data_IF_759243518656
#
_entry.id   IF_759243518656
#
_cell.length_a   1.000
_cell.length_b   1.000
_cell.length_c   1.000
_cell.angle_alpha   90.00
_cell.angle_beta   90.00
_cell.angle_gamma   90.00
#
_symmetry.space_group_name_H-M   'P 1'
#
loop_
_entity.id
_entity.type
_entity.pdbx_description
1 polymer ?
#
# COMPACT_ATOMS: atom_id res chain seq x y z
N UNK A 1 22.79 14.94 -3.24
CA UNK A 1 23.42 14.84 -4.50
C UNK A 1 23.98 13.11 -4.64
N UNK A 2 23.34 12.66 -5.40
CA UNK A 2 23.93 11.12 -6.02
C UNK A 2 25.39 11.95 -6.35
N UNK A 3 26.45 10.54 -6.26
CA UNK A 3 27.81 10.62 -7.08
C UNK A 3 27.49 10.31 -8.15
N UNK A 4 28.11 10.49 -8.33
CA UNK A 4 28.64 10.05 -10.29
C UNK A 4 28.63 8.21 -10.45
N UNK A 5 28.91 7.30 -9.40
CA UNK A 5 29.05 6.24 -9.24
C UNK A 5 27.70 5.56 -9.48
N UNK A 6 26.67 6.45 -7.93
CA UNK A 6 25.70 6.04 -7.79
C UNK A 6 24.56 6.38 -9.14
N UNK A 7 24.84 6.89 -9.42
CA UNK A 7 23.97 7.27 -10.97
C UNK A 7 24.24 6.46 -12.25
N UNK A 8 25.45 5.93 -12.34
CA UNK A 8 25.77 5.00 -13.17
C UNK A 8 25.39 3.40 -12.70
N UNK A 9 25.17 3.13 -11.70
CA UNK A 9 24.57 2.30 -11.22
C UNK A 9 22.99 2.11 -11.20
N UNK A 10 22.89 3.56 -10.90
CA UNK A 10 21.11 3.26 -11.24
C UNK A 10 20.49 3.34 -12.51
N UNK A 11 21.38 3.83 -13.59
CA UNK A 11 21.40 3.51 -14.81
C UNK A 11 21.66 1.92 -15.40
N UNK A 12 22.59 1.44 -14.89
CA UNK A 12 22.73 -0.16 -15.16
C UNK A 12 21.65 -0.81 -14.60
N UNK A 13 21.05 -0.72 -13.63
CA UNK A 13 19.80 -1.65 -12.69
C UNK A 13 18.84 -1.09 -13.67
N UNK A 14 18.42 -0.07 -14.62
CA UNK A 14 17.41 0.03 -15.14
C UNK A 14 17.67 -0.51 -16.76
N UNK A 15 18.83 -0.12 -17.08
CA UNK A 15 18.76 -1.30 -18.14
C UNK A 15 19.00 -2.73 -18.38
N UNK A 16 18.97 -2.97 -16.85
CA UNK A 16 18.98 -4.63 -16.56
C UNK A 16 17.52 -5.32 -16.82
N UNK A 17 16.94 -4.29 -16.46
CA UNK A 17 15.41 -4.53 -16.13
C UNK A 17 14.76 -4.66 -17.19
N UNK A 18 14.75 -2.90 -18.16
CA UNK A 18 14.24 -3.32 -19.74
C UNK A 18 14.66 -4.59 -20.00
N UNK A 19 16.10 -5.06 -20.25
CA UNK A 19 16.47 -6.08 -20.87
C UNK A 19 15.51 -7.35 -20.37
N UNK A 20 15.23 -7.54 -19.07
CA UNK A 20 14.78 -8.44 -18.76
C UNK A 20 13.33 -8.62 -19.13
N UNK A 21 12.60 -7.42 -19.04
CA UNK A 21 11.23 -7.30 -19.83
C UNK A 21 11.20 -7.69 -21.23
N UNK A 22 12.02 -7.12 -22.38
CA UNK A 22 11.79 -7.69 -23.63
C UNK A 22 12.34 -9.01 -23.47
N UNK A 23 13.14 -9.99 -22.71
CA UNK A 23 13.87 -10.99 -23.22
C UNK A 23 12.39 -11.89 -22.68
N UNK A 24 11.95 -11.59 -21.26
CA UNK A 24 11.13 -12.96 -20.75
C UNK A 24 9.14 -12.52 -21.61
N UNK A 25 9.22 -10.92 -22.35
CA UNK A 25 8.02 -11.31 -22.90
C UNK A 25 8.17 -10.97 -24.61
N UNK A 26 9.40 -12.17 -24.99
CA UNK A 26 9.78 -12.15 -26.25
C UNK A 26 8.68 -13.00 -26.91
N UNK A 27 8.44 -13.07 -28.36
CA UNK A 27 7.44 -13.03 -29.07
C UNK A 27 7.70 -14.09 -29.58
N UNK A 28 9.16 -14.36 -30.09
CA UNK A 28 9.93 -15.80 -30.85
C UNK A 28 9.26 -17.10 -30.85
N UNK A 29 8.83 -17.10 -30.03
CA UNK A 29 8.07 -18.80 -29.84
C UNK A 29 6.29 -18.53 -29.65
N UNK A 30 6.05 -17.68 -29.53
CA UNK A 30 4.85 -17.89 -29.85
C UNK A 30 4.40 -18.71 -31.01
N UNK A 31 3.05 -19.31 -30.94
CA UNK A 31 2.71 -19.61 -32.24
C UNK A 31 2.48 -19.14 -33.24
N UNK A 32 2.55 -18.84 -34.19
CA UNK A 32 2.29 -18.21 -35.41
C UNK A 32 0.51 -18.24 -35.67
N UNK A 33 -0.12 -16.83 -35.07
CA UNK A 33 -1.35 -16.46 -35.08
C UNK A 33 -2.66 -16.21 -36.54
N UNK A 34 -3.25 -16.65 -36.79
CA UNK A 34 -3.99 -15.61 -37.96
C UNK A 34 -4.16 -14.32 -36.95
N UNK A 35 -4.73 -13.55 -38.07
CA UNK A 35 -5.40 -12.11 -37.77
C UNK A 35 -6.70 -12.20 -36.37
N UNK A 36 -7.68 -13.40 -37.47
CA UNK A 36 -8.42 -13.45 -36.43
C UNK A 36 -8.13 -14.14 -34.88
N UNK A 37 -7.14 -15.28 -34.88
CA UNK A 37 -7.18 -15.84 -33.50
C UNK A 37 -6.72 -14.57 -32.86
N UNK A 38 -5.79 -13.65 -33.46
CA UNK A 38 -5.06 -12.71 -32.46
C UNK A 38 -5.79 -11.57 -31.69
N UNK A 39 -6.81 -11.15 -32.46
CA UNK A 39 -8.22 -10.32 -32.21
C UNK A 39 -8.62 -10.71 -31.26
N UNK A 40 -9.14 -12.24 -31.49
CA UNK A 40 -9.92 -13.18 -30.44
C UNK A 40 -8.88 -13.26 -28.91
N UNK A 41 -8.26 -13.46 -29.01
CA UNK A 41 -7.08 -13.76 -27.96
C UNK A 41 -7.22 -12.17 -26.98
N UNK A 42 -6.90 -10.94 -27.78
CA UNK A 42 -6.74 -9.94 -27.54
C UNK A 42 -8.24 -9.41 -26.70
N UNK A 43 -9.34 -9.84 -27.27
CA UNK A 43 -10.41 -9.22 -26.69
C UNK A 43 -10.74 -10.36 -25.43
N UNK A 44 -10.24 -11.49 -24.96
CA UNK A 44 -10.44 -12.17 -23.94
C UNK A 44 -9.50 -11.50 -23.11
N UNK A 45 -7.94 -10.99 -23.53
CA UNK A 45 -7.34 -10.64 -22.31
C UNK A 45 -8.01 -9.01 -21.88
N UNK A 46 -8.45 -8.57 -23.06
CA UNK A 46 -9.46 -7.02 -22.54
C UNK A 46 -10.56 -7.89 -21.29
N UNK A 47 -11.19 -9.07 -21.28
CA UNK A 47 -12.39 -9.36 -20.46
C UNK A 47 -11.67 -9.73 -19.32
N UNK A 48 -10.40 -10.72 -19.19
CA UNK A 48 -10.22 -11.62 -18.14
C UNK A 48 -8.38 -10.61 -17.83
N UNK A 49 -8.86 -10.23 -16.57
CA UNK A 49 -7.94 -9.25 -15.69
C UNK A 49 -7.04 -10.13 -15.34
N UNK A 50 -7.33 -11.19 -15.37
CA UNK A 50 -5.94 -12.26 -14.30
C UNK A 50 -5.02 -13.20 -15.60
N UNK A 51 -5.86 -13.01 -16.72
CA UNK A 51 -4.82 -13.30 -17.87
C UNK A 51 -4.15 -12.80 -18.63
N UNK A 52 -4.74 -11.29 -18.76
CA UNK A 52 -3.89 -10.48 -19.22
C UNK A 52 -2.64 -10.01 -17.96
N UNK A 53 -2.36 -10.27 -17.10
CA UNK A 53 -1.72 -10.23 -16.12
C UNK A 53 -0.65 -11.06 -16.50
N UNK A 54 -1.28 -12.20 -16.57
CA UNK A 54 -0.44 -13.36 -16.58
C UNK A 54 0.58 -13.36 -18.52
N UNK A 55 -0.14 -12.72 -19.64
CA UNK A 55 0.24 -12.91 -20.66
C UNK A 55 1.11 -11.75 -20.80
N UNK A 56 0.73 -10.45 -20.65
CA UNK A 56 1.86 -9.22 -20.76
C UNK A 56 2.72 -9.18 -19.64
N UNK A 57 2.93 -9.43 -18.27
CA UNK A 57 3.40 -9.37 -17.00
C UNK A 57 3.77 -10.51 -16.47
N UNK A 58 4.18 -11.71 -17.04
CA UNK A 58 4.80 -12.60 -16.80
C UNK A 58 6.06 -12.46 -15.66
N UNK A 59 6.99 -11.78 -15.94
CA UNK A 59 8.07 -11.33 -15.47
C UNK A 59 7.58 -10.83 -13.87
N UNK A 60 7.27 -9.98 -13.40
CA UNK A 60 5.71 -9.82 -11.81
C UNK A 60 5.43 -11.07 -11.43
N UNK A 61 5.21 -12.06 -12.10
CA UNK A 61 4.31 -13.46 -11.39
C UNK A 61 5.04 -14.25 -11.50
N UNK A 62 6.79 -14.68 -11.83
CA UNK A 62 7.68 -15.38 -11.79
C UNK A 62 8.36 -15.60 -10.72
N UNK A 63 8.51 -16.08 -9.75
CA UNK A 63 9.47 -16.14 -8.87
C UNK A 63 11.13 -16.84 -9.53
N UNK A 64 11.78 -16.56 -9.65
CA UNK A 64 13.72 -16.76 -10.66
C UNK A 64 14.26 -17.06 -9.49
N UNK A 65 15.17 -18.45 -9.66
CA UNK A 65 16.37 -18.04 -8.79
C UNK A 65 17.20 -17.01 -9.29
N UNK A 66 17.94 -15.97 -8.43
CA UNK A 66 18.57 -15.09 -8.67
C UNK A 66 20.28 -15.64 -9.14
N UNK A 67 20.36 -16.55 -9.33
CA UNK A 67 21.93 -17.31 -10.19
C UNK A 67 21.85 -17.57 -11.33
N UNK A 68 21.01 -18.79 -11.20
CA UNK A 68 20.02 -19.54 -12.47
C UNK A 68 19.39 -18.65 -13.42
N UNK A 69 18.82 -17.81 -12.94
CA UNK A 69 17.19 -17.08 -13.84
C UNK A 69 16.20 -17.98 -13.95
N UNK A 70 16.14 -19.44 -13.41
CA UNK A 70 15.40 -20.22 -13.39
C UNK A 70 14.22 -19.63 -12.60
N UNK A 71 12.85 -19.95 -13.37
CA UNK A 71 11.40 -20.07 -13.23
C UNK A 71 11.45 -21.22 -11.74
N UNK A 72 11.14 -20.98 -10.68
CA UNK A 72 11.05 -21.19 -8.93
C UNK A 72 9.40 -21.97 -8.94
N UNK A 73 8.65 -20.28 -9.82
CA UNK A 73 7.25 -20.51 -9.19
C UNK A 73 6.92 -19.63 -9.85
N UNK A 74 5.56 -19.69 -10.17
CA UNK A 74 4.89 -19.17 -11.01
C UNK A 74 3.21 -18.52 -10.05
N UNK A 75 3.68 -17.27 -9.66
CA UNK A 75 2.66 -16.73 -8.63
C UNK A 75 1.29 -16.16 -9.00
N UNK A 76 -0.09 -16.93 -9.67
CA UNK A 76 -1.08 -16.27 -10.00
C UNK A 76 -2.16 -15.32 -9.13
N UNK A 77 -2.40 -14.33 -9.86
CA UNK A 77 -3.54 -13.69 -8.75
C UNK A 77 -4.43 -14.13 -8.15
N UNK A 78 -4.41 -13.59 -6.95
CA UNK A 78 -5.71 -14.42 -6.14
C UNK A 78 -7.33 -13.49 -6.36
N UNK A 79 -7.96 -14.09 -5.71
CA UNK A 79 -9.67 -13.64 -6.17
C UNK A 79 -9.51 -12.02 -5.87
N UNK A 80 -8.86 -11.68 -5.02
CA UNK A 80 -9.57 -10.40 -4.46
C UNK A 80 -8.32 -8.82 -5.22
N UNK A 81 -7.43 -9.55 -6.41
CA UNK A 81 -6.60 -8.84 -6.66
C UNK A 81 -7.92 -8.47 -8.03
N UNK A 82 -8.06 -9.51 -8.52
CA UNK A 82 -9.03 -9.81 -10.04
C UNK A 82 -10.65 -8.87 -9.83
N UNK A 83 -10.99 -9.10 -8.05
CA UNK A 83 -12.03 -8.46 -7.80
C UNK A 83 -12.15 -6.72 -7.80
N UNK A 84 -10.70 -6.55 -7.08
CA UNK A 84 -10.37 -5.17 -7.22
C UNK A 84 -10.49 -4.00 -8.71
N UNK A 85 -9.76 -4.84 -9.93
CA UNK A 85 -9.57 -4.59 -10.77
C UNK A 85 -10.68 -4.34 -11.68
N UNK A 86 -11.35 -5.34 -11.05
CA UNK A 86 -12.75 -5.55 -11.94
C UNK A 86 -13.54 -4.18 -11.73
N UNK A 87 -13.73 -4.46 -10.05
CA UNK A 87 -14.47 -2.85 -9.52
C UNK A 87 -13.62 -1.58 -9.88
N UNK A 88 -12.72 -1.11 -10.37
CA UNK A 88 -12.03 0.13 -10.85
C UNK A 88 -12.40 -0.11 -12.19
N UNK A 89 -12.92 -1.25 -13.15
CA UNK A 89 -12.78 -0.89 -14.31
C UNK A 89 -14.08 -0.43 -14.78
N UNK A 90 -15.21 -1.20 -13.73
CA UNK A 90 -16.98 -1.41 -13.60
C UNK A 90 -17.45 0.02 -12.75
N UNK A 91 -16.63 0.91 -12.46
CA UNK A 91 -17.17 1.84 -11.62
C UNK A 91 -16.53 3.18 -12.16
N UNK A 92 -16.54 3.99 -12.90
CA UNK A 92 -16.62 4.97 -13.83
C UNK A 92 -16.19 6.54 -12.84
N UNK A 93 -16.65 6.36 -11.18
CA UNK A 93 -16.55 7.41 -10.31
C UNK A 93 -15.80 6.94 -9.39
N UNK A 94 -15.27 5.78 -9.52
CA UNK A 94 -14.87 4.97 -8.39
C UNK A 94 -13.80 5.91 -6.83
N UNK A 95 -14.34 5.76 -6.18
CA UNK A 95 -13.61 6.31 -4.84
C UNK A 95 -13.19 4.97 -4.04
N UNK A 96 -11.89 4.82 -3.88
CA UNK A 96 -11.42 3.41 -3.20
C UNK A 96 -10.03 3.32 -2.21
N UNK A 97 -10.52 3.21 -1.22
CA UNK A 97 -8.90 2.28 -0.36
C UNK A 97 -8.62 0.78 -0.61
N UNK A 98 -7.52 0.29 -0.88
CA UNK A 98 -7.22 -0.78 -1.41
C UNK A 98 -6.03 -0.96 0.19
N UNK A 99 -6.60 -1.36 1.04
CA UNK A 99 -5.76 -1.69 2.53
C UNK A 99 -5.30 -2.98 2.41
N UNK A 100 -4.33 -3.50 1.86
CA UNK A 100 -3.78 -4.75 1.86
C UNK A 100 -2.52 -5.19 2.31
N UNK A 101 -1.87 -5.91 2.54
CA UNK A 101 -0.72 -6.61 3.66
C UNK A 101 0.26 -6.02 2.57
N UNK A 102 1.55 -5.45 2.89
CA UNK A 102 3.01 -5.57 2.67
C UNK A 102 3.16 -6.82 1.76
N UNK A 103 3.84 -6.29 0.68
CA UNK A 103 3.96 -7.60 -0.37
C UNK A 103 2.91 -8.41 -0.80
N UNK A 104 1.33 -7.94 -0.79
CA UNK A 104 0.19 -8.70 -1.46
C UNK A 104 0.07 -7.68 -3.03
N UNK A 105 1.25 -7.50 -3.35
CA UNK A 105 1.26 -6.76 -4.84
C UNK A 105 -0.04 -5.51 -5.30
N UNK A 106 -0.39 -4.74 -4.26
CA UNK A 106 -1.38 -3.66 -3.97
C UNK A 106 -0.64 -2.37 -5.09
N UNK A 107 0.97 -1.84 -5.30
CA UNK A 107 1.16 -0.76 -6.29
C UNK A 107 1.09 -1.94 -7.39
N UNK A 108 1.30 -2.95 -7.54
CA UNK A 108 1.60 -4.08 -9.15
C UNK A 108 0.42 -3.64 -9.71
N UNK A 109 -0.60 -4.07 -8.66
CA UNK A 109 -1.97 -3.83 -9.54
C UNK A 109 -2.59 -2.33 -9.49
N UNK A 110 -2.14 -2.08 -8.83
CA UNK A 110 -3.35 -0.61 -8.60
C UNK A 110 -2.35 0.61 -9.36
N UNK A 111 -1.18 0.66 -9.58
CA UNK A 111 -0.05 1.25 -10.30
C UNK A 111 0.09 1.28 -11.62
N UNK A 112 0.29 -0.11 -11.82
CA UNK A 112 0.66 -0.72 -13.15
C UNK A 112 -0.40 -1.58 -13.97
N UNK A 113 -0.53 -2.96 -13.55
CA UNK A 113 -1.67 -3.63 -13.96
C UNK A 113 -2.96 -2.95 -14.46
N UNK A 114 -3.45 -2.29 -13.42
CA UNK A 114 -4.75 -2.09 -13.71
C UNK A 114 -4.91 -1.13 -14.73
N UNK A 115 -4.15 0.48 -14.96
CA UNK A 115 -4.30 1.69 -15.65
C UNK A 115 -3.58 0.92 -17.42
N UNK A 116 -2.89 0.12 -16.96
CA UNK A 116 -2.63 -0.42 -18.28
C UNK A 116 -3.84 -1.23 -19.03
N UNK A 117 -4.49 -2.35 -18.01
CA UNK A 117 -6.36 -3.03 -18.35
C UNK A 117 -6.64 -2.21 -19.09
N UNK A 118 -6.98 -0.66 -18.65
CA UNK A 118 -8.37 0.22 -18.43
C UNK A 118 -7.47 1.19 -19.65
N UNK A 119 -6.44 1.81 -19.62
CA UNK A 119 -5.80 2.11 -21.30
C UNK A 119 -5.97 1.28 -22.78
N UNK A 120 -5.90 -0.62 -22.43
CA UNK A 120 -5.84 -1.22 -23.04
C UNK A 120 -7.32 -1.68 -23.61
N UNK A 121 -8.91 -1.45 -22.95
CA UNK A 121 -9.58 -1.96 -23.00
C UNK A 121 -10.21 -1.26 -24.89
N UNK A 122 -10.92 -1.98 -25.77
CA UNK A 122 -11.94 -1.04 -26.77
C UNK A 122 -12.20 -0.33 -26.86
N UNK A 123 -12.99 0.38 -26.08
CA UNK A 123 -13.16 1.48 -25.41
C UNK A 123 -12.07 2.32 -24.43
N UNK A 124 -11.03 2.79 -24.67
CA UNK A 124 -9.97 3.57 -24.08
C UNK A 124 -11.31 3.87 -22.30
N UNK A 125 -10.60 3.25 -21.33
CA UNK A 125 -11.24 4.23 -19.91
C UNK A 125 -10.59 4.52 -19.07
N UNK A 126 -9.47 5.25 -19.56
CA UNK A 126 -7.96 5.92 -18.73
C UNK A 126 -7.43 6.81 -19.81
N UNK A 127 -7.34 8.21 -19.56
CA UNK A 127 -6.81 9.27 -20.86
C UNK A 127 -6.02 10.01 -19.81
N UNK A 128 -5.58 10.37 -18.68
CA UNK A 128 -4.81 10.94 -17.81
C UNK A 128 -4.71 10.17 -16.78
N UNK A 129 -3.81 9.82 -16.06
CA UNK A 129 -3.16 9.65 -15.06
C UNK A 129 -2.36 10.00 -13.97
N UNK A 130 -2.59 10.19 -13.07
CA UNK A 130 -1.83 11.03 -12.02
C UNK A 130 -0.92 9.95 -10.72
N UNK A 131 0.04 9.37 -10.43
CA UNK A 131 0.67 8.71 -9.58
C UNK A 131 1.31 9.36 -8.59
N UNK A 132 0.65 9.35 -7.52
CA UNK A 132 0.95 9.94 -5.81
C UNK A 132 1.79 9.43 -5.36
N UNK A 133 3.12 9.80 -5.05
CA UNK A 133 4.17 9.12 -3.87
C UNK A 133 4.49 9.54 -2.90
N UNK A 134 4.71 9.21 -1.60
CA UNK A 134 5.57 9.88 -0.52
C UNK A 134 6.31 10.50 -0.91
N UNK A 135 7.23 10.63 -1.96
CA UNK A 135 7.98 11.97 -2.36
C UNK A 135 7.81 11.77 -4.24
N UNK A 136 8.40 13.04 -4.95
CA UNK A 136 8.42 12.87 -5.84
C UNK A 136 9.47 12.00 -7.22
N UNK A 137 10.81 11.76 -6.45
CA UNK A 137 11.73 10.51 -6.71
C UNK A 137 11.09 8.90 -6.35
N UNK A 138 9.32 9.11 -5.48
CA UNK A 138 9.01 7.44 -5.62
C UNK A 138 8.01 7.39 -6.33
N UNK A 139 7.96 8.76 -6.86
CA UNK A 139 6.25 8.24 -7.68
C UNK A 139 7.08 8.53 -8.86
N UNK A 140 8.22 8.68 -9.80
CA UNK A 140 9.10 8.50 -10.67
C UNK A 140 9.25 7.27 -10.70
N UNK A 141 10.12 6.52 -9.68
CA UNK A 141 10.49 5.42 -9.96
C UNK A 141 8.99 4.55 -10.49
N UNK A 142 8.04 4.55 -9.54
CA UNK A 142 6.62 3.59 -9.64
C UNK A 142 6.22 4.10 -11.28
N UNK A 143 5.94 5.53 -11.44
CA UNK A 143 5.71 5.77 -12.83
C UNK A 143 6.82 5.04 -14.21
N UNK A 144 8.37 4.96 -13.88
CA UNK A 144 9.05 4.39 -14.93
C UNK A 144 8.93 2.75 -15.28
N UNK A 145 8.29 2.10 -14.29
CA UNK A 145 7.85 0.44 -14.15
C UNK A 145 6.48 0.91 -15.54
N UNK A 146 5.59 2.14 -15.44
CA UNK A 146 4.68 1.95 -16.53
C UNK A 146 5.36 2.29 -17.64
N UNK A 147 6.53 3.04 -17.70
CA UNK A 147 7.32 3.45 -19.09
C UNK A 147 7.79 2.21 -19.68
N UNK A 148 8.49 1.69 -18.83
CA UNK A 148 9.41 0.49 -19.08
C UNK A 148 8.45 -0.33 -19.60
N UNK A 149 7.16 -1.01 -19.56
CA UNK A 149 6.14 -2.38 -20.06
C UNK A 149 5.95 -1.58 -21.37
N UNK A 150 5.26 0.19 -21.56
CA UNK A 150 5.14 0.84 -22.60
C UNK A 150 5.94 0.81 -23.92
N UNK A 151 7.35 1.16 -23.43
CA UNK A 151 8.32 1.42 -24.18
C UNK A 151 9.01 -0.16 -24.71
N UNK A 152 9.07 -1.19 -23.70
CA UNK A 152 9.68 -2.79 -24.16
C UNK A 152 9.29 -3.71 -24.20
N UNK A 153 8.08 -3.45 -23.22
CA UNK A 153 7.22 -4.87 -23.33
C UNK A 153 6.86 -5.33 -24.95
N UNK A 154 7.73 -6.26 -25.50
CA UNK A 154 7.45 -6.90 -26.38
C UNK A 154 5.94 -7.40 -27.05
N UNK A 155 5.18 -8.20 -25.93
CA UNK A 155 3.79 -8.72 -26.40
C UNK A 155 3.16 -7.42 -26.47
N UNK A 156 3.09 -6.10 -25.42
CA UNK A 156 2.70 -5.35 -25.67
C UNK A 156 2.80 -4.73 -26.94
N UNK A 157 3.59 -4.21 -27.17
CA UNK A 157 3.94 -4.02 -28.66
C UNK A 157 3.04 -4.68 -29.27
N UNK A 158 3.39 -5.94 -29.59
CA UNK A 158 3.33 -6.70 -30.88
C UNK A 158 1.44 -6.33 -31.20
N UNK A 159 0.51 -6.40 -30.08
CA UNK A 159 -0.74 -6.14 -29.74
C UNK A 159 -1.36 -4.85 -29.98
N UNK A 160 -0.75 -4.11 -29.39
CA UNK A 160 -1.18 -2.90 -29.20
C UNK A 160 -0.47 -1.61 -30.01
N UNK A 161 1.06 -1.55 -30.53
CA UNK A 161 1.96 -1.10 -31.53
C UNK A 161 2.69 0.11 -30.45
N UNK A 162 3.65 0.45 -30.70
CA UNK A 162 4.55 1.07 -29.94
C UNK A 162 3.93 2.51 -29.29
N UNK A 163 4.20 2.40 -27.97
CA UNK A 163 3.47 3.49 -27.35
C UNK A 163 4.38 4.51 -27.17
N UNK A 164 5.76 4.51 -27.01
CA UNK A 164 6.21 5.65 -27.08
C UNK A 164 6.01 7.16 -28.08
N UNK A 165 5.98 7.77 -27.47
CA UNK A 165 6.18 9.51 -28.17
C UNK A 165 7.02 10.13 -27.98
N UNK A 166 7.65 10.37 -29.64
CA UNK A 166 9.24 11.38 -29.32
C UNK A 166 8.85 12.79 -28.95
N UNK A 167 10.24 13.19 -28.15
CA UNK A 167 9.71 14.97 -27.54
C UNK A 167 8.38 14.71 -26.62
N UNK A 168 7.87 13.89 -26.27
CA UNK A 168 7.26 13.42 -24.76
C UNK A 168 7.40 12.51 -23.94
N UNK A 169 8.64 12.15 -23.94
CA UNK A 169 8.75 10.81 -23.12
C UNK A 169 10.22 10.88 -21.97
N UNK A 170 9.78 11.68 -20.94
CA UNK A 170 10.21 12.02 -19.86
C UNK A 170 10.53 11.18 -18.43
N UNK A 171 11.20 11.30 -17.64
CA UNK A 171 10.82 10.57 -16.25
C UNK A 171 10.00 11.52 -15.81
N UNK A 172 8.83 10.61 -14.92
CA UNK A 172 8.26 11.08 -14.21
C UNK A 172 6.78 11.63 -15.07
N UNK A 173 6.96 12.31 -16.05
CA UNK A 173 5.68 13.00 -16.93
C UNK A 173 5.87 12.79 -18.82
N UNK A 174 5.17 11.26 -18.91
CA UNK A 174 5.26 11.11 -20.68
C UNK A 174 3.81 11.50 -21.56
N UNK A 175 3.37 11.01 -22.56
CA UNK A 175 2.41 10.91 -22.91
C UNK A 175 2.74 9.88 -24.21
N UNK A 176 1.57 8.83 -24.20
CA UNK A 176 1.50 7.66 -25.15
C UNK A 176 1.48 8.24 -26.82
N UNK A 177 1.88 7.60 -27.82
CA UNK A 177 1.49 7.88 -29.45
C UNK A 177 -0.05 8.05 -29.36
N UNK A 178 -1.01 7.25 -28.72
CA UNK A 178 -2.12 7.53 -28.61
C UNK A 178 -3.05 8.45 -27.74
N UNK A 179 -2.05 9.63 -27.32
CA UNK A 179 -2.51 10.52 -26.50
C UNK A 179 -2.91 10.48 -25.01
N UNK A 180 -2.47 9.17 -24.35
CA UNK A 180 -2.73 8.76 -22.93
C UNK A 180 -1.40 9.75 -22.01
N UNK A 181 -2.01 10.31 -21.36
CA UNK A 181 -1.29 11.47 -20.60
C UNK A 181 -0.83 10.24 -19.11
N UNK A 182 0.57 10.51 -18.38
CA UNK A 182 0.90 10.10 -17.40
C UNK A 182 2.02 10.94 -16.52
N UNK A 183 1.49 11.50 -15.16
CA UNK A 183 2.28 12.18 -14.31
C UNK A 183 2.46 11.55 -13.08
N UNK A 184 3.59 11.35 -12.40
CA UNK A 184 4.15 11.21 -11.44
C UNK A 184 4.24 12.66 -10.40
N UNK A 185 3.86 11.89 -9.03
CA UNK A 185 3.60 13.60 -8.15
C UNK A 185 3.78 13.55 -6.61
N UNK A 186 4.52 13.99 -5.98
CA UNK A 186 5.29 13.99 -4.47
C UNK A 186 4.00 14.53 -3.60
N UNK A 187 4.11 14.05 -2.42
CA UNK A 187 3.19 14.46 -1.16
C UNK A 187 3.26 15.90 -1.35
N UNK A 188 2.03 16.90 -0.80
CA UNK A 188 1.97 18.03 -0.66
C UNK A 188 2.34 18.91 -2.13
N UNK A 189 2.74 17.97 -3.30
CA UNK A 189 2.92 18.86 -4.27
C UNK A 189 1.15 19.27 -4.79
N UNK A 190 1.45 20.50 -5.32
CA UNK A 190 -0.11 21.42 -5.61
C UNK A 190 0.12 20.70 -7.09
N UNK A 191 -1.76 19.50 -7.11
CA UNK A 191 -2.11 19.06 -8.41
C UNK A 191 -3.13 20.16 -9.11
N UNK A 192 -2.67 21.38 -8.12
CA UNK A 192 -4.03 22.61 -8.65
C UNK A 192 -3.26 23.20 -10.36
N UNK A 193 -4.39 23.11 -11.24
CA UNK A 193 -3.83 23.43 -12.63
C UNK A 193 -3.20 21.96 -13.32
N UNK A 194 -3.18 20.63 -12.63
CA UNK A 194 -3.28 19.60 -13.60
C UNK A 194 -3.96 19.57 -14.63
N UNK A 195 -3.83 20.50 -16.13
CA UNK A 195 -4.39 20.43 -17.26
C UNK A 195 -3.43 19.39 -18.11
N UNK A 196 -3.86 18.72 -18.99
CA UNK A 196 -3.10 18.66 -20.03
C UNK A 196 -3.94 19.28 -21.15
N UNK A 197 -4.08 20.98 -21.71
CA UNK A 197 -4.78 21.38 -22.40
C UNK A 197 -6.19 21.20 -21.95
N UNK A 198 -7.22 20.50 -21.93
CA UNK A 198 -9.03 20.77 -21.62
C UNK A 198 -8.65 19.45 -20.71
N UNK A 199 -8.00 18.32 -20.61
CA UNK A 199 -8.03 17.23 -19.85
C UNK A 199 -7.64 16.93 -18.51
N UNK A 200 -8.72 16.72 -17.34
CA UNK A 200 -8.44 16.60 -16.24
C UNK A 200 -8.20 14.80 -15.85
N UNK A 201 -7.38 14.78 -14.61
CA UNK A 201 -7.26 13.27 -14.46
C UNK A 201 -8.52 12.88 -14.46
N UNK A 202 -8.44 11.40 -15.29
CA UNK A 202 -9.21 10.45 -14.88
C UNK A 202 -8.94 9.14 -14.04
N UNK A 203 -7.78 8.78 -13.90
CA UNK A 203 -7.01 7.97 -12.39
C UNK A 203 -6.53 8.96 -11.85
N UNK A 204 -6.36 9.03 -10.53
CA UNK A 204 -5.12 9.05 -9.48
C UNK A 204 -5.00 8.02 -8.64
N UNK A 205 -3.65 7.88 -8.44
CA UNK A 205 -3.34 6.75 -7.26
C UNK A 205 -2.26 6.98 -6.62
N UNK A 206 -2.62 6.98 -5.22
CA UNK A 206 -1.46 7.28 -4.13
C UNK A 206 -0.98 6.19 -3.75
N UNK A 207 0.09 6.09 -3.51
CA UNK A 207 0.41 4.60 -3.18
C UNK A 207 1.93 5.26 -2.08
N UNK A 208 1.88 4.11 -0.93
CA UNK A 208 2.05 4.03 0.73
C UNK A 208 2.55 5.76 1.13
N UNK A 209 1.75 6.81 0.88
CA UNK A 209 1.33 7.87 1.97
C UNK A 209 1.99 8.52 3.17
N UNK A 210 1.31 7.52 4.12
CA UNK A 210 1.90 7.23 5.33
C UNK A 210 2.85 6.93 5.42
N UNK A 211 4.07 7.53 6.45
CA UNK A 211 4.92 6.56 6.68
C UNK A 211 4.90 7.10 8.86
N UNK A 212 5.78 6.43 9.50
CA UNK A 212 5.83 6.40 10.55
C UNK A 212 6.33 7.74 11.36
N UNK A 213 6.92 8.54 10.54
CA UNK A 213 7.61 10.04 10.96
C UNK A 213 6.36 10.83 10.72
N UNK A 214 5.60 10.42 9.82
CA UNK A 214 4.33 11.60 9.46
C UNK A 214 3.16 11.67 10.44
N UNK A 215 3.29 9.98 10.52
CA UNK A 215 1.78 9.58 11.62
C UNK A 215 2.14 10.43 13.28
N UNK A 216 3.56 10.32 13.98
CA UNK A 216 3.67 10.95 14.85
C UNK A 216 3.10 12.48 14.88
N UNK A 217 3.22 12.98 14.14
CA UNK A 217 2.45 14.24 13.73
C UNK A 217 0.48 14.49 13.60
N UNK A 218 -0.13 14.77 14.41
CA UNK A 218 -1.28 14.63 13.80
C UNK A 218 -1.96 15.80 13.52
N UNK A 219 -1.20 17.54 13.24
CA UNK A 219 -1.59 18.81 12.53
C UNK A 219 -0.71 18.05 11.00
N UNK A 220 0.27 17.91 10.79
CA UNK A 220 0.45 17.34 9.26
C UNK A 220 -0.34 16.00 8.47
N UNK A 221 -0.85 15.40 9.58
CA UNK A 221 -1.46 14.46 9.21
C UNK A 221 -2.64 14.90 8.51
N UNK A 222 -3.43 15.85 9.63
CA UNK A 222 -4.76 16.67 9.54
C UNK A 222 -4.58 17.08 7.68
N UNK A 223 -3.43 17.69 7.96
CA UNK A 223 -2.82 19.13 6.57
C UNK A 223 -2.47 18.32 5.33
N UNK A 224 -2.13 16.87 5.34
CA UNK A 224 -2.48 16.21 4.25
C UNK A 224 -3.48 15.55 4.15
N UNK A 225 -4.56 15.32 4.57
CA UNK A 225 -5.89 14.33 4.48
C UNK A 225 -6.58 15.57 3.77
N UNK A 226 -6.27 16.83 4.27
CA UNK A 226 -7.13 18.25 3.46
C UNK A 226 -7.01 18.30 2.51
N UNK A 227 -5.45 18.35 1.99
CA UNK A 227 -4.76 18.03 0.46
C UNK A 227 -5.19 17.36 -0.27
N UNK A 228 -5.68 15.56 0.33
CA UNK A 228 -5.84 14.56 -0.79
C UNK A 228 -7.32 15.11 -1.15
N UNK A 229 -7.86 15.85 0.32
CA UNK A 229 -9.28 15.80 -0.53
C UNK A 229 -9.89 17.06 -1.11
N UNK A 230 -8.78 18.20 -1.02
CA UNK A 230 -9.14 19.38 -1.89
C UNK A 230 -8.48 19.43 -2.94
N UNK A 231 -7.16 19.02 -3.02
CA UNK A 231 -6.63 18.78 -4.32
C UNK A 231 -6.44 18.01 -5.44
N UNK A 232 -6.48 16.85 -4.69
CA UNK A 232 -6.61 15.53 -5.52
C UNK A 232 -7.96 15.39 -5.67
N UNK A 233 -8.74 15.14 -5.04
CA UNK A 233 -10.40 15.34 -5.02
C UNK A 233 -11.15 16.12 -5.90
N UNK A 234 -10.41 17.40 -5.83
CA UNK A 234 -10.88 18.36 -6.76
C UNK A 234 -10.66 18.47 -8.13
N UNK A 235 -9.09 17.66 -8.40
CA UNK A 235 -8.78 17.64 -9.44
C UNK A 235 -9.65 16.56 -10.62
N UNK A 236 -9.66 15.75 -9.80
CA UNK A 236 -10.83 14.32 -10.83
C UNK A 236 -11.46 14.72 -11.91
N UNK A 237 -11.37 13.86 -12.29
CA UNK A 237 -12.81 14.53 -13.96
C UNK A 237 -13.71 14.42 -13.20
N UNK A 238 -14.51 15.01 -13.81
CA UNK A 238 -16.38 15.08 -13.43
C UNK A 238 -17.27 14.27 -13.92
N UNK A 239 -17.39 13.07 -13.67
CA UNK A 239 -18.14 11.95 -13.91
C UNK A 239 -17.34 10.41 -14.20
N UNK A 240 -16.39 10.82 -14.31
CA UNK A 240 -15.20 9.53 -14.96
C UNK A 240 -13.99 9.34 -13.78
N UNK A 241 -13.79 10.25 -13.02
CA UNK A 241 -12.55 10.05 -12.05
C UNK A 241 -13.02 9.07 -11.48
N UNK A 242 -11.33 8.14 -11.10
CA UNK A 242 -10.87 7.43 -10.74
C UNK A 242 -10.01 7.29 -9.72
N UNK A 243 -10.62 7.55 -8.09
CA UNK A 243 -9.17 7.83 -7.29
C UNK A 243 -8.90 6.48 -6.13
N UNK A 244 -7.63 6.27 -6.30
CA UNK A 244 -7.82 4.68 -5.46
C UNK A 244 -6.40 5.52 -4.27
N UNK A 245 -6.29 4.99 -3.37
CA UNK A 245 -5.42 4.97 -2.80
C UNK A 245 -5.12 3.52 -2.28
N UNK A 246 -4.20 2.90 -1.80
CA UNK A 246 -3.30 1.82 -2.16
C UNK A 246 -1.98 2.23 -0.49
N UNK A 247 -2.32 1.36 0.51
CA UNK A 247 -1.47 1.34 1.84
C UNK A 247 -1.36 0.33 2.68
N UNK A 248 -0.97 0.47 3.45
CA UNK A 248 -0.54 -0.50 5.27
C UNK A 248 -1.56 0.21 5.89
N UNK A 249 -2.29 -0.16 6.53
CA UNK A 249 -2.68 0.77 7.87
C UNK A 249 -1.70 0.98 9.04
N UNK A 250 -0.45 1.63 9.04
CA UNK A 250 0.19 1.88 9.89
C UNK A 250 0.25 2.48 11.31
N UNK A 251 -0.85 3.30 11.39
CA UNK A 251 -1.50 4.12 12.32
C UNK A 251 -2.64 4.30 12.37
N UNK A 252 -4.08 4.33 13.28
CA UNK A 252 -5.03 4.73 13.98
C UNK A 252 -5.43 5.90 13.09
N UNK A 253 -4.38 6.73 13.25
CA UNK A 253 -4.68 8.23 12.89
C UNK A 253 -3.67 8.55 11.44
N UNK A 254 -3.78 7.75 10.79
CA UNK A 254 -2.90 8.02 9.20
C UNK A 254 -3.38 8.62 8.17
N UNK A 255 -3.42 8.87 7.27
CA UNK A 255 -4.28 9.36 6.22
C UNK A 255 -4.56 8.76 5.62
N UNK A 256 -4.75 7.82 5.89
CA UNK A 256 -5.54 6.08 5.24
C UNK A 256 -6.41 5.82 5.73
N UNK A 257 -6.23 5.86 7.25
CA UNK A 257 -7.29 5.93 8.33
C UNK A 257 -8.30 6.29 7.67
N UNK A 258 -7.89 7.73 7.90
CA UNK A 258 -8.68 9.26 7.61
C UNK A 258 -9.90 9.01 6.19
N UNK A 259 -8.99 8.81 5.30
CA UNK A 259 -9.88 8.50 3.77
C UNK A 259 -10.50 7.63 4.43
N UNK A 260 -10.71 6.05 4.29
CA UNK A 260 -11.17 5.33 4.58
C UNK A 260 -12.35 5.19 5.72
N UNK A 261 -12.67 6.32 6.46
CA UNK A 261 -14.08 7.05 7.11
C UNK A 261 -14.66 7.71 6.02
N UNK A 262 -14.03 8.51 5.18
CA UNK A 262 -15.12 9.40 4.42
C UNK A 262 -16.18 8.52 3.95
N UNK A 263 -17.29 9.61 3.74
CA UNK A 263 -18.52 9.27 2.92
C UNK A 263 -18.22 8.73 1.73
N UNK A 264 -18.48 7.62 1.38
CA UNK A 264 -18.80 7.46 -0.23
C UNK A 264 -17.78 6.49 -1.32
N UNK A 265 -16.28 6.37 0.37
CA UNK A 265 -15.24 5.46 -0.17
C UNK A 265 -15.23 4.20 0.20
N UNK A 266 -15.24 3.54 -1.18
CA UNK A 266 -14.92 1.91 -0.58
C UNK A 266 -13.49 1.63 -0.44
N UNK A 267 -14.16 0.84 0.55
CA UNK A 267 -12.72 -0.09 1.42
C UNK A 267 -12.54 -1.13 0.85
N UNK A 268 -11.60 -1.99 0.46
CA UNK A 268 -10.94 -2.96 0.44
C UNK A 268 -10.36 -3.59 1.67
N UNK A 269 -10.37 -4.30 2.49
CA UNK A 269 -9.51 -4.87 3.82
C UNK A 269 -9.03 -6.35 3.33
N UNK A 270 -8.02 -6.44 3.10
CA UNK A 270 -7.24 -8.02 3.25
C UNK A 270 -6.42 -7.90 4.10
N UNK A 271 -6.26 -8.94 4.92
CA UNK A 271 -5.27 -9.33 5.93
C UNK A 271 -4.61 -10.68 5.50
N UNK A 272 -3.38 -10.57 5.68
CA UNK A 272 -2.55 -11.61 4.82
C UNK A 272 -2.72 -12.92 5.59
N UNK A 273 -3.31 -13.23 6.16
CA UNK A 273 -3.98 -14.70 6.93
C UNK A 273 -5.49 -14.59 7.51
N UNK A 274 -6.58 -16.02 7.58
CA UNK A 274 -7.70 -15.57 7.63
C UNK A 274 -7.67 -15.97 9.32
N UNK A 275 -8.97 -16.48 9.76
CA UNK A 275 -9.00 -16.77 11.22
C UNK A 275 -8.37 -17.97 11.41
N UNK A 276 -7.90 -19.07 10.62
CA UNK A 276 -7.39 -19.84 10.72
C UNK A 276 -6.16 -19.70 10.50
N UNK A 277 -5.37 -18.84 10.10
CA UNK A 277 -4.00 -18.86 9.92
C UNK A 277 -3.46 -18.91 8.18
N UNK A 278 -4.55 -19.11 7.42
CA UNK A 278 -3.96 -19.66 6.47
C UNK A 278 -4.54 -18.88 5.47
N UNK A 279 -3.31 -18.50 4.40
CA UNK A 279 -3.03 -17.02 3.54
C UNK A 279 -3.98 -16.94 2.96
N UNK A 280 -4.28 -15.48 3.11
CA UNK A 280 -5.25 -15.09 2.09
C UNK A 280 -4.87 -15.17 0.23
N UNK A 281 -3.60 -14.93 -0.02
CA UNK A 281 -2.81 -14.98 -0.85
C UNK A 281 -2.24 -16.60 -1.32
N UNK A 282 -2.64 -17.20 -1.44
CA UNK A 282 -2.43 -19.23 -1.39
C UNK A 282 -1.28 -19.39 -2.43
N UNK A 283 -1.28 -19.06 -3.41
CA UNK A 283 -0.91 -18.95 -4.89
C UNK A 283 0.11 -18.44 -4.56
N UNK A 284 0.71 -17.37 -3.43
CA UNK A 284 2.03 -16.87 -2.77
C UNK A 284 2.26 -17.34 -1.63
N UNK A 285 1.63 -17.31 -0.64
CA UNK A 285 2.20 -17.51 0.58
C UNK A 285 1.71 -19.30 0.78
N UNK A 286 2.78 -20.05 1.63
CA UNK A 286 2.02 -21.47 2.33
C UNK A 286 1.89 -21.18 3.88
N UNK A 287 1.27 -21.79 4.79
CA UNK A 287 0.94 -21.67 5.77
C UNK A 287 2.28 -21.31 6.46
N UNK A 288 2.79 -22.41 6.40
CA UNK A 288 4.46 -22.64 6.93
C UNK A 288 5.32 -21.11 6.56
N UNK A 289 5.34 -20.61 5.35
CA UNK A 289 5.70 -19.80 5.18
C UNK A 289 5.51 -18.21 5.44
N UNK A 290 4.04 -18.03 5.77
CA UNK A 290 3.43 -16.91 6.33
C UNK A 290 3.82 -16.74 8.00
N UNK A 291 4.08 -18.53 8.86
CA UNK A 291 4.65 -18.78 10.21
C UNK A 291 5.87 -18.03 10.52
N UNK A 292 6.58 -18.65 9.55
CA UNK A 292 8.24 -18.68 9.72
C UNK A 292 8.38 -17.30 9.87
N UNK A 293 7.46 -16.59 8.78
CA UNK A 293 8.03 -14.51 8.39
C UNK A 293 6.99 -13.88 9.62
N UNK A 294 5.95 -14.38 10.01
CA UNK A 294 5.58 -13.79 11.60
C UNK A 294 6.43 -14.22 12.66
N UNK A 295 6.94 -15.01 13.13
CA UNK A 295 7.93 -15.05 13.89
C UNK A 295 8.93 -14.21 13.91
N UNK A 296 9.66 -14.13 12.40
CA UNK A 296 10.89 -13.58 12.19
C UNK A 296 10.62 -12.04 12.35
N UNK A 297 9.47 -11.46 11.78
CA UNK A 297 9.37 -9.87 11.69
C UNK A 297 8.73 -9.44 13.32
N UNK A 298 8.10 -10.54 13.75
CA UNK A 298 7.66 -10.48 15.57
C UNK A 298 6.16 -9.96 15.73
N UNK A 299 5.82 -9.97 16.37
CA UNK A 299 4.00 -9.68 16.62
C UNK A 299 3.91 -8.33 16.33
N UNK A 300 4.28 -6.93 16.83
CA UNK A 300 4.18 -6.23 16.55
C UNK A 300 3.97 -5.67 14.83
N UNK A 301 5.40 -6.03 14.55
CA UNK A 301 5.54 -5.77 12.90
C UNK A 301 4.38 -6.60 12.05
N UNK A 302 4.55 -8.15 12.61
CA UNK A 302 2.84 -8.69 12.15
C UNK A 302 1.59 -7.78 11.97
N UNK A 303 1.46 -7.41 13.27
CA UNK A 303 0.21 -7.03 12.99
C UNK A 303 -0.14 -5.73 12.57
N UNK A 304 0.63 -4.69 12.60
CA UNK A 304 1.23 -3.71 12.09
C UNK A 304 1.00 -3.71 10.40
N UNK A 305 2.04 -4.74 9.66
CA UNK A 305 2.02 -4.44 8.16
C UNK A 305 1.10 -5.54 7.10
N UNK A 306 0.86 -6.75 8.14
CA UNK A 306 0.09 -7.62 7.55
C UNK A 306 -1.24 -7.69 7.97
N UNK A 307 -2.00 -7.62 9.14
CA UNK A 307 -3.23 -7.66 9.62
C UNK A 307 -3.76 -6.05 10.03
N UNK A 308 -3.45 -5.50 9.29
CA UNK A 308 -3.65 -3.52 9.64
C UNK A 308 -3.70 -3.24 10.69
N UNK A 309 -3.81 -3.99 11.72
CA UNK A 309 -3.98 -3.79 13.25
C UNK A 309 -2.61 -2.77 14.29
N UNK A 310 -2.38 -1.46 13.78
CA UNK A 310 -1.41 -1.18 14.50
C UNK A 310 -1.00 -0.46 16.00
N UNK A 311 -0.27 -1.70 16.64
CA UNK A 311 -0.63 -1.53 18.20
C UNK A 311 0.48 0.22 18.66
N UNK A 312 -0.81 0.71 18.95
CA UNK A 312 -0.12 2.23 19.65
C UNK A 312 0.97 1.61 21.23
N UNK A 313 1.82 2.62 21.15
CA UNK A 313 2.99 2.54 22.50
C UNK A 313 2.91 2.49 23.46
N UNK A 314 2.17 1.20 24.73
CA UNK A 314 1.30 1.48 26.12
C UNK A 314 0.25 1.09 25.97
N UNK A 315 -0.37 0.11 24.52
CA UNK A 315 -1.28 -0.25 24.58
C UNK A 315 -1.01 -2.27 24.58
N UNK A 316 -0.09 -2.43 24.94
CA UNK A 316 0.33 -3.89 24.99
C UNK A 316 -1.14 -4.80 25.75
N UNK A 317 -1.46 -4.11 26.58
CA UNK A 317 -3.02 -4.27 27.95
C UNK A 317 -3.81 -4.50 27.03
N UNK A 318 -4.78 -5.72 26.63
CA UNK A 318 -6.06 -5.78 25.74
C UNK A 318 -6.69 -5.86 27.42
N UNK A 319 -8.27 -4.62 26.88
CA UNK A 319 -9.41 -4.52 28.19
C UNK A 319 -9.63 -5.84 28.38
N UNK A 320 -9.97 -6.89 27.20
CA UNK A 320 -10.25 -7.97 27.21
C UNK A 320 -10.01 -9.09 27.92
N UNK A 321 -8.61 -8.31 28.46
CA UNK A 321 -7.52 -9.29 29.31
C UNK A 321 -7.55 -8.97 30.47
N UNK A 322 -8.63 -7.86 31.02
CA UNK A 322 -8.69 -7.60 32.51
C UNK A 322 -10.01 -7.88 33.48
N UNK A 323 -9.83 -8.77 33.95
CA UNK A 323 -10.85 -8.98 34.80
C UNK A 323 -11.29 -8.98 35.81
N UNK A 324 -12.97 -8.69 35.49
CA UNK A 324 -13.21 -8.03 37.33
C UNK A 324 -13.62 -8.81 38.18
N UNK A 325 -13.14 -8.75 39.53
CA UNK A 325 -13.53 -9.72 40.81
C UNK A 325 -13.37 -9.09 42.22
N UNK A 326 -14.48 -9.55 42.74
CA UNK A 326 -14.60 -9.56 44.24
C UNK A 326 -12.79 -9.47 44.92
N UNK A 327 -12.50 -8.67 45.58
CA UNK A 327 -11.09 -8.53 46.01
C UNK A 327 -11.03 -9.74 47.47
N UNK A 328 -9.59 -10.77 46.80
CA UNK A 328 -9.67 -11.42 48.46
C UNK A 328 -9.46 -10.66 49.41
N UNK A 329 -9.22 -11.04 51.05
CA UNK A 329 -8.64 -10.59 51.90
C UNK A 329 -7.53 -10.06 51.89
N UNK A 330 -6.77 -9.15 52.62
CA UNK A 330 -5.65 -8.39 52.09
C UNK A 330 -4.57 -9.41 52.89
N UNK A 331 -4.66 -10.30 53.89
CA UNK A 331 -4.28 -11.21 54.32
C UNK A 331 -3.59 -12.91 53.31
N UNK A 332 -4.92 -12.49 52.67
CA UNK A 332 -4.66 -13.82 51.66
C UNK A 332 -3.61 -13.76 50.29
N UNK A 333 -2.82 -12.26 50.21
CA UNK A 333 -2.06 -11.96 49.36
C UNK A 333 -1.13 -12.50 50.09
N UNK A 334 0.25 -13.24 48.72
CA UNK A 334 1.37 -13.55 49.13
C UNK A 334 2.49 -12.08 49.38
N UNK A 335 2.30 -11.32 48.33
CA UNK A 335 3.07 -10.22 47.91
C UNK A 335 2.83 -8.77 47.80
N UNK A 336 3.33 -8.23 48.06
CA UNK A 336 2.77 -6.29 47.77
C UNK A 336 3.56 -5.66 46.73
N UNK A 337 3.22 -5.21 46.07
CA UNK A 337 4.26 -4.33 45.00
C UNK A 337 3.90 -2.94 44.66
N UNK A 338 4.22 -1.87 45.12
CA UNK A 338 4.16 -0.58 44.92
C UNK A 338 4.95 -0.23 43.57
N UNK A 339 4.15 0.24 42.50
CA UNK A 339 4.99 0.85 41.33
C UNK A 339 4.96 2.58 41.25
N UNK A 340 5.80 3.20 41.19
CA UNK A 340 5.86 4.71 41.39
C UNK A 340 6.59 5.24 40.27
N UNK A 341 5.82 6.25 39.25
CA UNK A 341 6.12 6.55 38.03
C UNK A 341 5.90 8.18 38.37
N UNK A 342 7.17 8.80 39.21
CA UNK A 342 7.17 9.99 40.08
C UNK A 342 7.30 11.38 38.90
N UNK A 343 7.89 11.08 37.82
CA UNK A 343 7.63 12.46 36.43
C UNK A 343 7.96 13.63 37.50
N UNK A 344 9.21 13.64 37.24
CA UNK A 344 10.42 15.20 38.28
C UNK A 344 9.24 16.26 37.40
N UNK A 345 9.00 16.57 36.20
CA UNK A 345 8.62 17.80 36.09
C UNK A 345 6.73 17.94 35.86
N UNK A 346 6.67 19.38 36.63
CA UNK A 346 5.37 19.87 36.58
C UNK A 346 5.08 20.85 35.71
N UNK A 347 5.09 20.93 34.25
CA UNK A 347 4.44 21.89 34.19
C UNK A 347 2.98 21.03 33.15
N UNK A 348 2.12 22.07 32.46
CA UNK A 348 1.01 21.46 32.32
C UNK A 348 1.16 20.82 31.26
N UNK A 349 2.46 20.44 30.24
CA UNK A 349 2.25 19.77 29.30
C UNK A 349 3.06 18.05 29.48
N UNK A 350 3.28 18.16 30.66
CA UNK A 350 3.93 17.28 31.02
C UNK A 350 3.17 15.64 31.45
N UNK A 351 3.75 14.69 31.31
CA UNK A 351 3.14 13.60 31.73
C UNK A 351 2.56 13.00 33.43
N UNK A 352 1.70 12.19 33.36
CA UNK A 352 0.77 12.40 34.74
C UNK A 352 1.86 11.59 35.66
N UNK A 353 1.93 11.54 37.28
CA UNK A 353 2.25 11.29 37.62
C UNK A 353 1.63 9.63 38.11
N UNK A 354 2.44 8.23 38.32
CA UNK A 354 1.34 7.37 38.33
C UNK A 354 2.00 6.29 39.75
N UNK A 355 1.08 6.36 40.62
CA UNK A 355 1.45 4.92 41.65
C UNK A 355 0.28 3.79 41.14
N UNK A 356 0.88 2.97 41.22
CA UNK A 356 0.02 1.66 41.31
C UNK A 356 0.34 0.50 42.20
N UNK A 357 -0.62 0.47 42.99
CA UNK A 357 -0.31 -0.90 44.45
C UNK A 357 -1.23 -2.52 43.70
N UNK A 358 -0.42 -3.97 43.67
CA UNK A 358 -0.69 -4.51 42.79
C UNK A 358 -0.36 -5.89 44.22
N UNK A 359 -1.07 -6.67 44.54
CA UNK A 359 -0.70 -7.58 45.24
C UNK A 359 -0.73 -8.91 44.41
N UNK A 360 -0.49 -9.91 44.63
CA UNK A 360 -0.05 -11.46 44.04
C UNK A 360 -1.25 -12.53 45.32
N UNK A 361 -1.94 -13.32 44.69
CA UNK A 361 -2.51 -14.31 45.22
C UNK A 361 -3.00 -15.25 44.18
N UNK A 362 -2.54 -16.27 44.79
CA UNK A 362 -1.93 -17.85 43.72
C UNK A 362 -1.40 -17.73 42.56
N UNK A 363 -1.55 -17.93 41.69
CA UNK A 363 -0.85 -17.51 40.43
C UNK A 363 -1.54 -15.94 39.72
N UNK A 364 -2.44 -15.28 40.38
CA UNK A 364 -3.07 -14.12 39.68
C UNK A 364 -2.48 -13.20 40.36
N UNK A 365 -2.40 -11.77 39.58
CA UNK A 365 -1.89 -10.68 40.23
C UNK A 365 -2.55 -9.83 39.51
N UNK A 366 -3.20 -8.87 41.29
CA UNK A 366 -4.72 -7.91 40.94
C UNK A 366 -3.85 -6.69 41.68
N UNK A 367 -4.37 -6.15 40.12
CA UNK A 367 -4.46 -4.52 40.82
C UNK A 367 -4.97 -3.82 41.67
N UNK A 368 -4.67 -3.46 42.63
CA UNK A 368 -5.50 -2.85 43.83
C UNK A 368 -6.06 -1.62 44.26
N UNK A 369 -5.15 -1.25 43.70
CA UNK A 369 -5.60 0.95 43.78
C UNK A 369 -4.51 0.83 42.58
N UNK A 370 -5.14 2.50 42.23
CA UNK A 370 -3.97 3.13 41.25
C UNK A 370 -4.46 4.84 41.71
N UNK A 371 -2.97 5.15 41.38
CA UNK A 371 -3.35 7.13 41.42
C UNK A 371 -2.44 7.28 40.03
N UNK A 372 -3.22 8.30 39.11
CA UNK A 372 -2.92 8.79 37.83
C UNK A 372 -3.37 9.58 37.18
N UNK A 373 -2.43 11.19 37.83
CA UNK A 373 -3.41 12.19 37.84
C UNK A 373 -1.68 13.09 37.12
N UNK A 374 -2.31 14.48 36.80
CA UNK A 374 -1.30 15.57 36.99
C UNK A 374 -1.67 15.73 38.77
N UNK A 375 -0.15 16.01 39.26
CA UNK A 375 -0.45 16.42 40.34
C UNK A 375 0.93 16.68 40.83
N UNK A 376 1.11 17.29 41.93
CA UNK A 376 2.58 17.60 42.72
C UNK A 376 3.32 16.41 42.92
N UNK A 377 4.44 16.59 43.25
CA UNK A 377 4.94 15.42 44.03
C UNK A 377 4.57 15.36 45.51
N UNK A 378 4.19 16.20 46.42
CA UNK A 378 3.89 16.53 47.68
C UNK A 378 2.10 15.52 47.77
N UNK A 379 1.48 15.47 46.11
CA UNK A 379 0.16 14.95 46.40
C UNK A 379 0.01 13.42 46.14
N UNK A 380 1.10 13.60 45.14
CA UNK A 380 1.61 11.77 44.98
C UNK A 380 2.04 10.82 46.13
N UNK A 381 2.74 11.43 47.56
CA UNK A 381 3.39 10.72 48.82
C UNK A 381 2.20 10.76 49.66
N UNK A 382 1.35 11.43 49.43
CA UNK A 382 -0.09 11.50 50.61
C UNK A 382 -1.09 10.53 50.26
#
# INVERSE_FOLDING_TARGET
>A
MATISELKKIQQEWQEHCRQIQSITDTKGLVRESSVQKEQRIRRLQKDYAAFCEYYFPHFLQLRDKVTGEVIRTIHNAPFHNAAANKVKNTPNLKAVFKWPRGHAKSTHMDIFTPLWLMFQPKRLINFMVLVGKSEDSANRLLGDIQAELQYNKRIIADFGKQMSMGNWTEGEFTTKEGVYFLACGRGQSPRGLRKREARPDYIVIDDLDDDELCRNERRVRELTDWVKEALFGALDVGRGRFIMVGNLISKTSVLANICKTKGVHVSTIYAVDSEGNPVWREKWTKEEARVYADFVGYRAWNKEMMHNPIVEGTVFRQEWIRWAKRPAWKDFSEFVLYIDPSWKSKKTNDTKAAKLWGKHKTYLWHLRAFVRKASVAELVR
#
